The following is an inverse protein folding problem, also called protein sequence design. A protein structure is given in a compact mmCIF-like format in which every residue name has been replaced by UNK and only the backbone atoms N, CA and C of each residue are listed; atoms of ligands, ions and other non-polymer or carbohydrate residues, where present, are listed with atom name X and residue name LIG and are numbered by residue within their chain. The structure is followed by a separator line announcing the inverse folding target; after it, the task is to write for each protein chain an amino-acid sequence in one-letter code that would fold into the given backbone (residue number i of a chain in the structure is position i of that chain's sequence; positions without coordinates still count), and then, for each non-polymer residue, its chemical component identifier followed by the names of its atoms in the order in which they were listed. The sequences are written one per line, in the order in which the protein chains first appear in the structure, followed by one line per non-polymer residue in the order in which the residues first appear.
data_IF_466101341769
#
_entry.id   IF_466101341769
#
_cell.length_a   1.000
_cell.length_b   1.000
_cell.length_c   1.000
_cell.angle_alpha   90.00
_cell.angle_beta   90.00
_cell.angle_gamma   90.00
#
_symmetry.space_group_name_H-M   'P 1'
#
loop_
_entity.id
_entity.type
_entity.pdbx_description
1 polymer ?
#
# COMPACT_ATOMS: atom_id res chain seq x y z
N UNK A 1 33.19 16.45 5.33
CA UNK A 1 31.97 16.40 6.59
C UNK A 1 30.24 16.34 6.07
N UNK A 2 29.43 15.74 6.26
CA UNK A 2 27.98 15.90 5.80
C UNK A 2 27.95 16.61 6.09
N UNK A 3 26.55 17.44 5.81
CA UNK A 3 25.69 18.63 6.32
C UNK A 3 24.11 17.43 6.44
N UNK A 4 24.61 17.24 7.89
CA UNK A 4 23.43 16.23 8.53
C UNK A 4 21.79 17.25 8.18
N UNK A 5 21.16 17.15 6.85
CA UNK A 5 20.01 17.95 7.06
C UNK A 5 19.25 18.07 8.18
N UNK A 6 19.16 19.00 8.21
CA UNK A 6 18.18 19.20 10.01
C UNK A 6 16.84 18.89 9.57
N UNK A 7 16.60 17.58 10.22
CA UNK A 7 14.45 17.32 10.08
C UNK A 7 13.91 18.37 10.12
N UNK A 8 12.87 19.01 9.60
CA UNK A 8 12.02 19.89 9.93
C UNK A 8 11.22 19.85 10.84
N UNK A 9 10.73 19.08 10.40
CA UNK A 9 9.52 18.18 11.45
C UNK A 9 9.64 17.42 12.66
N UNK A 10 9.56 17.21 13.66
CA UNK A 10 9.64 16.13 14.45
C UNK A 10 8.72 14.85 14.25
N UNK A 11 9.12 13.57 14.50
CA UNK A 11 8.25 12.18 14.88
C UNK A 11 7.46 12.59 15.54
N UNK A 12 6.73 11.71 15.26
CA UNK A 12 5.23 11.41 16.77
C UNK A 12 5.53 11.08 17.57
N UNK A 13 5.39 11.15 18.76
CA UNK A 13 5.54 10.43 19.54
C UNK A 13 4.40 9.21 19.48
N UNK A 14 4.93 8.04 19.32
CA UNK A 14 4.44 6.81 19.58
C UNK A 14 2.91 6.63 20.71
N UNK A 15 3.42 7.36 22.03
CA UNK A 15 2.62 7.21 23.17
C UNK A 15 1.08 7.71 23.40
N UNK A 16 1.54 8.76 22.34
CA UNK A 16 0.34 9.64 22.00
C UNK A 16 -0.69 9.68 20.92
N UNK A 17 0.03 8.88 19.88
CA UNK A 17 -1.03 8.97 18.44
C UNK A 17 -1.81 7.42 18.24
N UNK A 18 -2.87 7.71 17.91
CA UNK A 18 -3.42 6.39 17.92
C UNK A 18 -2.82 5.34 16.33
N UNK A 19 -3.41 4.39 16.66
CA UNK A 19 -3.30 3.45 15.68
C UNK A 19 -3.26 3.58 14.43
N UNK A 20 -4.78 4.34 13.83
CA UNK A 20 -4.94 5.25 12.87
C UNK A 20 -3.92 5.93 12.32
N UNK A 21 -3.40 6.88 12.57
CA UNK A 21 -2.41 7.41 12.70
C UNK A 21 -1.05 6.99 11.89
N UNK A 22 -0.54 6.57 12.85
CA UNK A 22 0.37 5.25 12.83
C UNK A 22 0.26 4.56 11.54
N UNK A 23 -0.82 4.18 11.08
CA UNK A 23 -1.10 3.31 9.92
C UNK A 23 -0.93 4.66 8.47
N UNK A 24 -1.97 5.69 9.01
CA UNK A 24 -1.58 6.67 7.64
C UNK A 24 -0.98 7.43 7.46
N UNK A 25 0.53 7.62 8.27
CA UNK A 25 1.91 7.49 7.99
C UNK A 25 2.31 6.72 7.13
N UNK A 26 2.22 4.92 7.14
CA UNK A 26 3.35 4.24 6.86
C UNK A 26 2.07 4.55 5.65
N UNK A 27 0.87 4.14 5.40
CA UNK A 27 0.14 4.14 4.02
C UNK A 27 0.56 5.62 3.19
N UNK A 28 1.21 6.94 3.59
CA UNK A 28 1.38 7.46 2.39
C UNK A 28 2.52 7.56 2.36
N UNK A 29 4.04 7.08 3.34
CA UNK A 29 4.77 6.53 2.68
C UNK A 29 5.35 5.68 1.86
N UNK A 30 4.32 4.20 1.64
CA UNK A 30 4.37 3.11 0.99
C UNK A 30 4.16 4.14 -0.14
N UNK A 31 2.95 5.10 -0.24
CA UNK A 31 1.99 5.82 -1.72
C UNK A 31 3.20 6.35 -2.43
N UNK A 32 3.71 7.11 -1.15
CA UNK A 32 5.20 8.19 -2.02
C UNK A 32 6.72 7.88 -2.61
N UNK A 33 7.05 6.52 -1.98
CA UNK A 33 7.79 5.51 -2.56
C UNK A 33 7.44 4.78 -3.69
N UNK A 34 5.95 4.58 -3.89
CA UNK A 34 5.25 3.74 -4.63
C UNK A 34 5.65 4.69 -6.22
N UNK A 35 5.36 5.85 -6.49
CA UNK A 35 5.13 6.65 -7.53
C UNK A 35 6.38 7.32 -7.62
N UNK A 36 7.31 7.19 -6.51
CA UNK A 36 8.87 7.59 -7.01
C UNK A 36 9.45 6.35 -7.90
N UNK A 37 9.00 5.49 -7.59
CA UNK A 37 9.57 4.22 -8.55
C UNK A 37 9.02 4.20 -9.59
N UNK A 38 7.52 4.76 -9.70
CA UNK A 38 7.26 4.75 -10.86
C UNK A 38 7.50 5.44 -11.62
N UNK A 39 7.74 6.98 -11.23
CA UNK A 39 7.83 8.08 -12.06
C UNK A 39 9.84 7.87 -12.87
N UNK A 40 10.88 7.21 -12.15
CA UNK A 40 11.63 7.07 -12.47
C UNK A 40 11.76 5.60 -13.60
N UNK A 41 10.79 4.73 -13.44
CA UNK A 41 10.90 3.49 -14.69
C UNK A 41 10.09 4.50 -15.87
N UNK A 42 8.92 5.19 -15.63
CA UNK A 42 8.28 6.07 -16.49
C UNK A 42 9.34 6.39 -17.36
N UNK A 43 10.46 7.23 -16.38
CA UNK A 43 11.67 8.14 -17.26
C UNK A 43 12.55 7.53 -18.22
N UNK A 44 12.65 6.28 -17.54
CA UNK A 44 13.89 5.19 -18.11
C UNK A 44 13.54 4.53 -19.63
N UNK A 45 11.98 4.72 -19.50
CA UNK A 45 11.37 3.57 -20.51
C UNK A 45 10.89 4.83 -21.61
N UNK A 46 10.85 5.89 -21.27
CA UNK A 46 10.38 7.39 -22.27
C UNK A 46 11.21 7.48 -22.95
N UNK A 47 10.69 7.07 -24.61
CA UNK A 47 11.47 7.59 -25.60
C UNK A 47 11.32 8.99 -25.94
N UNK A 48 10.52 9.78 -25.37
CA UNK A 48 10.26 10.89 -25.65
C UNK A 48 10.54 11.97 -24.90
N UNK A 49 11.74 12.63 -24.90
CA UNK A 49 12.76 13.37 -23.98
C UNK A 49 12.02 14.52 -22.92
N UNK A 50 10.86 15.17 -23.36
CA UNK A 50 10.06 15.84 -22.67
C UNK A 50 9.16 15.22 -21.79
N UNK A 51 8.61 13.99 -21.98
CA UNK A 51 8.19 13.10 -20.87
C UNK A 51 9.06 12.58 -20.20
N UNK A 52 10.01 12.65 -20.51
CA UNK A 52 11.13 11.55 -19.28
C UNK A 52 11.84 12.80 -18.76
N UNK A 53 11.79 13.97 -19.32
CA UNK A 53 11.86 15.07 -18.03
C UNK A 53 11.37 15.79 -17.17
N UNK A 54 9.51 15.59 -17.44
CA UNK A 54 8.53 15.76 -16.76
C UNK A 54 8.71 14.64 -15.57
N UNK A 55 8.52 13.10 -15.66
CA UNK A 55 9.05 12.12 -15.16
C UNK A 55 10.33 12.30 -14.02
N UNK A 56 11.58 12.55 -14.49
CA UNK A 56 12.09 13.05 -13.37
C UNK A 56 12.25 13.96 -12.65
N UNK A 57 11.48 15.05 -12.90
CA UNK A 57 11.16 16.59 -12.08
C UNK A 57 10.06 15.54 -10.98
N UNK A 58 8.77 15.08 -11.74
CA UNK A 58 7.90 14.55 -10.50
C UNK A 58 8.66 13.31 -9.94
N UNK A 59 9.70 12.63 -10.16
CA UNK A 59 10.46 11.86 -8.93
C UNK A 59 11.14 12.29 -7.81
N UNK A 60 11.95 13.73 -8.32
CA UNK A 60 11.89 14.59 -7.13
C UNK A 60 11.30 15.30 -6.30
N UNK A 61 10.18 14.94 -6.90
CA UNK A 61 8.83 15.78 -5.80
C UNK A 61 8.84 14.97 -5.28
N UNK A 62 8.33 13.90 -5.29
CA UNK A 62 7.75 12.58 -5.27
C UNK A 62 8.60 11.95 -3.98
N UNK A 63 10.53 12.21 -4.15
CA UNK A 63 11.24 11.92 -3.05
C UNK A 63 11.72 12.88 -2.00
N UNK A 64 11.10 14.35 -2.15
CA UNK A 64 11.09 15.15 -0.77
C UNK A 64 10.00 15.22 -0.44
N UNK A 65 8.30 14.70 -0.72
CA UNK A 65 7.26 14.27 -0.28
C UNK A 65 7.82 12.54 0.68
N UNK A 66 8.27 11.65 0.30
CA UNK A 66 8.51 10.55 1.09
C UNK A 66 9.60 11.55 2.14
N UNK A 67 10.41 11.81 1.98
CA UNK A 67 11.31 12.06 2.91
C UNK A 67 10.85 13.04 4.19
N UNK A 68 9.58 14.00 3.64
CA UNK A 68 8.79 14.80 4.67
C UNK A 68 7.96 13.95 5.76
N UNK A 69 7.12 12.55 5.28
CA UNK A 69 6.48 11.43 5.22
C UNK A 69 7.07 10.80 6.36
N UNK A 70 8.40 10.26 5.88
CA UNK A 70 9.68 9.42 6.93
C UNK A 70 10.42 10.64 7.93
N UNK A 71 10.45 11.82 7.96
CA UNK A 71 10.55 12.49 9.24
C UNK A 71 9.52 11.68 10.34
N UNK A 72 8.51 11.99 10.02
CA UNK A 72 6.97 11.75 10.98
C UNK A 72 7.25 9.81 11.48
N UNK A 73 7.94 9.25 10.99
CA UNK A 73 7.91 7.68 11.55
C UNK A 73 8.90 7.59 12.26
N UNK A 74 8.28 6.62 13.47
CA UNK A 74 9.04 5.98 14.57
C UNK A 74 10.24 5.22 14.16
N UNK A 75 11.80 5.62 14.36
CA UNK A 75 13.00 4.61 13.97
C UNK A 75 12.65 3.27 14.45
N UNK A 76 12.01 2.72 15.30
CA UNK A 76 11.60 1.89 16.25
C UNK A 76 10.58 0.77 15.47
N UNK A 77 9.76 1.48 14.88
CA UNK A 77 8.85 0.82 13.63
C UNK A 77 9.10 -0.49 13.23
N UNK A 78 8.81 -1.68 13.55
CA UNK A 78 9.35 -3.28 13.73
C UNK A 78 8.28 -3.45 12.21
N UNK A 79 9.17 -4.19 11.60
CA UNK A 79 8.93 -4.78 10.67
C UNK A 79 7.31 -5.21 10.80
N UNK A 80 6.82 -5.89 11.13
CA UNK A 80 5.78 -6.53 11.52
C UNK A 80 4.41 -5.29 11.49
N UNK A 81 4.58 -4.09 12.22
CA UNK A 81 3.91 -2.94 12.38
C UNK A 81 3.48 -2.48 10.84
N UNK A 82 4.74 -2.48 10.04
CA UNK A 82 4.96 -1.77 8.83
C UNK A 82 4.00 -3.24 7.54
N UNK A 83 4.05 -4.45 8.20
CA UNK A 83 3.41 -4.94 7.62
C UNK A 83 1.97 -4.95 7.73
N UNK A 84 1.51 -4.66 8.58
CA UNK A 84 -0.19 -4.72 9.32
C UNK A 84 -0.33 -3.31 8.74
N UNK A 85 0.29 -2.08 8.69
CA UNK A 85 -0.07 -0.40 7.86
C UNK A 85 -0.10 -1.00 6.33
N UNK A 86 0.56 -1.74 5.93
CA UNK A 86 0.50 -1.58 4.63
C UNK A 86 -0.89 -2.45 4.35
N UNK A 87 -1.13 -3.85 4.88
CA UNK A 87 -2.20 -4.90 4.73
C UNK A 87 -3.60 -3.30 4.70
N UNK A 88 -3.60 -2.62 5.89
CA UNK A 88 -4.88 -1.77 5.82
C UNK A 88 -4.72 -0.60 4.22
N UNK A 89 -3.69 -0.47 4.27
CA UNK A 89 -3.55 0.58 2.83
C UNK A 89 -4.33 -0.40 2.07
N UNK A 90 -4.32 -1.30 1.34
CA UNK A 90 -4.28 -2.00 0.53
C UNK A 90 -6.25 -2.88 0.73
N UNK A 91 -6.68 -2.63 1.87
CA UNK A 91 -8.05 -2.99 1.67
C UNK A 91 -8.80 -1.64 1.84
N UNK A 92 -8.43 -0.24 2.44
CA UNK A 92 -9.10 0.24 2.06
C UNK A 92 -9.29 0.86 1.05
N UNK A 93 -8.10 0.61 0.05
CA UNK A 93 -8.00 1.00 -1.76
C UNK A 93 -9.14 -0.13 -2.35
N UNK A 94 -8.60 -0.86 -2.12
CA UNK A 94 -9.39 -1.55 -2.74
C UNK A 94 -10.88 -1.81 -2.33
N UNK A 95 -11.22 -1.65 -0.93
CA UNK A 95 -12.77 -1.44 -0.87
C UNK A 95 -13.31 -0.04 -1.80
N UNK A 96 -12.55 1.02 -2.20
CA UNK A 96 -12.76 2.37 -2.87
C UNK A 96 -12.99 1.78 -3.92
N UNK A 97 -12.02 0.65 -4.32
CA UNK A 97 -12.30 0.48 -5.91
C UNK A 97 -13.79 -0.09 -6.38
N UNK A 98 -14.14 -1.30 -5.15
CA UNK A 98 -14.94 -2.14 -5.59
C UNK A 98 -16.29 -1.28 -5.36
N UNK A 99 -16.44 -0.23 -4.59
CA UNK A 99 -17.64 0.50 -5.01
C UNK A 99 -17.95 1.50 -6.00
N UNK A 100 -16.80 1.39 -6.90
CA UNK A 100 -17.26 2.40 -7.86
C UNK A 100 -16.79 1.89 -9.26
N UNK A 101 -16.74 0.60 -9.10
CA UNK A 101 -16.28 -0.22 -10.44
C UNK A 101 -17.27 -0.75 -10.48
N UNK A 102 -17.52 -0.31 -12.20
CA UNK A 102 -19.12 -0.47 -12.59
C UNK A 102 -19.03 -1.92 -13.35
N UNK A 103 -18.04 -2.35 -13.78
CA UNK A 103 -17.71 -4.07 -14.45
C UNK A 103 -17.50 -4.83 -13.46
N UNK A 104 -18.85 -5.50 -13.59
CA UNK A 104 -19.04 -7.12 -12.68
C UNK A 104 -17.29 -7.86 -12.74
N UNK A 105 -17.04 -8.16 -13.62
CA UNK A 105 -15.82 -8.87 -14.27
C UNK A 105 -14.38 -8.30 -13.08
N UNK A 106 -14.52 -6.78 -13.17
CA UNK A 106 -13.30 -6.37 -12.64
C UNK A 106 -13.62 -6.45 -10.95
N UNK A 107 -14.90 -5.85 -10.89
CA UNK A 107 -15.07 -5.72 -9.40
C UNK A 107 -14.48 -6.95 -8.54
N UNK A 108 -15.04 -8.20 -9.16
CA UNK A 108 -14.77 -9.46 -8.75
C UNK A 108 -13.78 -10.02 -8.57
N UNK A 109 -12.79 -9.50 -9.26
CA UNK A 109 -11.02 -9.89 -9.05
C UNK A 109 -10.93 -8.73 -7.97
N UNK A 110 -11.56 -7.49 -7.78
CA UNK A 110 -10.96 -6.72 -6.33
C UNK A 110 -11.22 -7.01 -5.08
N UNK A 111 -12.47 -7.68 -5.24
CA UNK A 111 -13.04 -8.66 -4.37
C UNK A 111 -12.30 -9.61 -3.85
N UNK A 112 -11.88 -10.82 -4.81
CA UNK A 112 -10.83 -11.31 -4.80
C UNK A 112 -9.19 -11.18 -3.99
N UNK A 113 -9.02 -10.28 -4.72
CA UNK A 113 -7.68 -9.49 -4.10
C UNK A 113 -8.06 -9.21 -2.63
N UNK A 114 -8.67 -8.73 -2.07
CA UNK A 114 -9.43 -7.56 -0.77
C UNK A 114 -9.74 -9.07 -0.31
N UNK A 115 -10.26 -9.95 0.12
CA UNK A 115 -10.40 -11.33 1.06
C UNK A 115 -8.77 -11.67 1.23
N UNK A 116 -7.78 -11.46 -0.30
CA UNK A 116 -6.33 -11.99 0.58
C UNK A 116 -5.74 -11.30 1.23
N UNK A 117 -5.80 -9.64 0.99
CA UNK A 117 -5.28 -8.92 2.14
C UNK A 117 -6.13 -8.76 3.44
N UNK A 118 -6.96 -9.31 3.66
CA UNK A 118 -7.92 -9.27 4.88
C UNK A 118 -7.26 -10.60 5.35
N UNK A 119 -6.90 -11.73 4.62
CA UNK A 119 -6.05 -12.93 5.46
C UNK A 119 -4.30 -12.07 5.73
N UNK A 120 -4.28 -11.91 5.17
CA UNK A 120 -2.55 -11.43 5.49
C UNK A 120 -2.82 -10.44 6.81
N UNK A 121 -3.19 -9.40 6.37
CA UNK A 121 -3.66 -8.16 7.58
C UNK A 121 -4.37 -9.19 9.07
N UNK A 122 -4.98 -9.92 8.93
CA UNK A 122 -5.48 -10.87 10.10
C UNK A 122 -4.36 -11.79 10.95
N UNK A 123 -3.17 -12.48 9.55
CA UNK A 123 -2.10 -13.20 10.25
C UNK A 123 -0.85 -12.33 10.63
N UNK A 124 -0.97 -10.63 9.95
CA UNK A 124 0.25 -9.86 10.88
C UNK A 124 -0.16 -9.61 12.19
N UNK A 125 -1.74 -8.80 12.21
CA UNK A 125 -1.94 -8.44 13.56
C UNK A 125 -2.16 -9.72 14.46
N UNK A 126 -2.50 -10.75 14.13
CA UNK A 126 -2.12 -12.05 15.60
C UNK A 126 -0.66 -12.15 15.76
N UNK A 127 0.31 -11.77 14.98
CA UNK A 127 1.33 -12.21 15.21
C UNK A 127 2.26 -10.95 15.90
N UNK A 128 1.95 -9.45 15.77
CA UNK A 128 1.95 -8.36 16.59
C UNK A 128 1.30 -8.42 17.83
N UNK A 129 -0.10 -8.75 18.05
CA UNK A 129 -0.28 -8.89 19.14
C UNK A 129 0.04 -9.87 20.36
N UNK A 130 0.47 -11.12 19.69
CA UNK A 130 1.53 -12.08 20.21
C UNK A 130 2.80 -11.64 20.63
N UNK A 131 3.46 -11.15 19.82
CA UNK A 131 5.00 -10.46 20.32
C UNK A 131 4.98 -9.05 20.92
N UNK A 132 3.90 -8.26 21.13
CA UNK A 132 3.29 -7.36 21.89
C UNK A 132 3.05 -7.34 23.18
N UNK A 133 2.78 -8.80 23.62
CA UNK A 133 1.63 -8.98 24.93
C UNK A 133 0.92 -8.05 24.85
N UNK A 134 0.03 -8.33 24.15
CA UNK A 134 -1.26 -7.48 23.86
C UNK A 134 -2.47 -7.82 23.96
N UNK A 135 -3.47 -8.31 24.82
CA UNK A 135 -4.69 -8.68 25.60
C UNK A 135 -5.27 -9.23 24.17
N UNK A 136 -5.70 -10.38 24.03
CA UNK A 136 -7.23 -10.93 23.10
C UNK A 136 -8.08 -9.53 23.02
N UNK A 137 -8.59 -8.59 23.47
CA UNK A 137 -9.38 -7.59 23.40
C UNK A 137 -8.66 -6.79 22.41
N UNK A 138 -7.20 -6.39 22.24
CA UNK A 138 -6.77 -5.55 21.48
C UNK A 138 -7.07 -6.42 20.11
N UNK A 139 -7.47 -7.47 19.72
CA UNK A 139 -8.14 -8.06 18.73
C UNK A 139 -9.72 -7.82 18.14
N UNK A 140 -9.93 -6.79 18.93
CA UNK A 140 -11.64 -6.62 18.96
C UNK A 140 -11.81 -5.36 18.08
N UNK A 141 -10.41 -4.58 17.50
CA UNK A 141 -10.53 -3.70 17.34
C UNK A 141 -9.99 -3.53 15.80
N UNK A 142 -10.28 -4.64 15.26
CA UNK A 142 -9.69 -5.42 13.62
C UNK A 142 -10.30 -6.92 13.37
N UNK A 143 -11.92 -6.85 13.63
CA UNK A 143 -12.69 -7.51 13.55
C UNK A 143 -12.44 -8.17 12.05
N UNK A 144 -11.53 -8.45 11.76
CA UNK A 144 -11.42 -9.85 10.26
C UNK A 144 -11.94 -10.97 10.19
N UNK A 145 -13.18 -11.56 10.11
CA UNK A 145 -13.28 -12.78 9.74
C UNK A 145 -12.13 -13.39 8.72
N UNK A 146 -11.32 -14.48 8.79
CA UNK A 146 -10.61 -15.34 8.17
C UNK A 146 -10.58 -15.42 6.72
N UNK A 147 -9.43 -14.13 5.95
CA UNK A 147 -9.71 -15.10 4.58
C UNK A 147 -10.09 -16.19 3.87
N UNK A 148 -9.37 -15.98 2.62
CA UNK A 148 -9.86 -17.74 1.92
C UNK A 148 -8.65 -18.48 2.97
N UNK A 149 -9.19 -20.04 2.97
CA UNK A 149 -7.84 -21.15 3.02
C UNK A 149 -6.83 -20.88 2.01
N UNK A 150 -5.65 -21.25 2.52
CA UNK A 150 -4.09 -21.00 1.62
C UNK A 150 -4.64 -21.55 0.34
N UNK A 151 -4.86 -22.88 0.51
CA UNK A 151 -5.29 -23.57 -0.49
C UNK A 151 -6.36 -22.83 -2.32
N UNK A 152 -6.82 -22.26 -1.14
CA UNK A 152 -7.76 -21.40 -2.31
C UNK A 152 -7.35 -19.92 -3.17
N UNK A 153 -5.44 -19.82 -2.16
CA UNK A 153 -5.56 -18.23 -2.50
C UNK A 153 -4.58 -18.41 -4.12
N UNK A 154 -4.04 -19.32 -4.48
CA UNK A 154 -3.76 -19.38 -5.84
C UNK A 154 -4.69 -19.45 -7.07
N UNK A 155 -4.69 -18.19 -7.82
CA UNK A 155 -5.25 -18.51 -8.93
C UNK A 155 -4.25 -19.23 -10.13
N UNK A 156 -4.50 -20.24 -10.98
CA UNK A 156 -4.24 -20.46 -11.97
C UNK A 156 -3.67 -19.14 -12.99
N UNK A 157 -2.45 -18.68 -13.25
CA UNK A 157 -2.24 -17.33 -14.16
C UNK A 157 -2.64 -17.77 -15.36
N UNK A 158 -3.18 -18.48 -15.78
CA UNK A 158 -3.83 -18.70 -17.10
C UNK A 158 -5.35 -18.34 -17.30
N UNK A 159 -6.05 -19.07 -15.55
CA UNK A 159 -7.18 -18.19 -15.69
C UNK A 159 -7.83 -16.90 -15.29
N UNK A 160 -6.28 -16.26 -14.93
CA UNK A 160 -6.52 -14.76 -14.66
C UNK A 160 -6.29 -14.02 -15.69
N UNK A 161 -5.48 -14.87 -17.18
CA UNK A 161 -5.60 -13.87 -18.41
C UNK A 161 -6.37 -13.18 -18.85
N UNK A 162 -6.16 -11.88 -18.62
CA UNK A 162 -7.15 -10.64 -19.79
C UNK A 162 -7.88 -11.09 -20.96
N UNK A 163 -9.11 -11.20 -20.81
CA UNK A 163 -9.79 -10.88 -22.06
C UNK A 163 -9.53 -9.63 -22.25
N UNK A 164 -8.65 -9.29 -23.81
CA UNK A 164 -8.08 -7.65 -24.08
C UNK A 164 -9.69 -6.57 -23.60
N UNK A 165 -9.34 -5.53 -23.01
CA UNK A 165 -10.32 -4.96 -22.79
C UNK A 165 -11.02 -4.09 -24.36
N UNK A 166 -9.97 -4.10 -25.09
CA UNK A 166 -10.33 -3.13 -26.16
C UNK A 166 -9.92 -4.30 -27.52
N UNK A 167 -11.20 -5.11 -28.35
CA UNK A 167 -11.27 -5.75 -28.80
C UNK A 167 -12.49 -5.60 -29.73
N UNK A 168 -13.50 -4.41 -29.03
CA UNK A 168 -15.35 -3.80 -29.08
C UNK A 168 -14.93 -2.81 -30.08
N UNK A 169 -13.60 -2.11 -29.73
CA UNK A 169 -13.93 -0.57 -30.15
C UNK A 169 -12.38 -0.04 -31.46
N UNK A 170 -12.14 -1.32 -31.77
CA UNK A 170 -11.42 -1.23 -33.46
C UNK A 170 -12.43 -1.33 -34.43
N UNK A 171 -13.59 -0.68 -34.88
CA UNK A 171 -13.73 -0.44 -36.39
C UNK A 171 -12.86 0.22 -37.04
N UNK A 172 -11.54 -0.48 -37.43
CA UNK A 172 -10.77 0.39 -38.72
C UNK A 172 -11.72 -0.39 -40.01
#
# INVERSE_FOLDING_TARGET
MSRVAKTIFPSYDRAYVDMKTIVDVMCSKAIERFQWNNYIRAAEISQVPEFRNIFLRLSLEEGQHESVIMSLTDRQETVLEKAVAGQISHIVRLARFISGEPQEAARRVYEHILLDHLNHHLQFTNKLARKEGLSPMARADFPSSGGRDLGKQSIDFREALKTPYDLSLIHI
#
